data_IF_360632788703
#
_entry.id   IF_360632788703
#
_cell.length_a   1.000
_cell.length_b   1.000
_cell.length_c   1.000
_cell.angle_alpha   90.00
_cell.angle_beta   90.00
_cell.angle_gamma   90.00
#
_symmetry.space_group_name_H-M   'P 1'
#
loop_
_entity.id
_entity.type
_entity.pdbx_description
1 polymer ?
#
# COMPACT_ATOMS: atom_id res chain seq x y z
N UNK A 1 -16.41 17.75 -1.97
CA UNK A 1 -14.75 17.69 -2.63
C UNK A 1 -14.33 17.54 -0.75
N UNK A 2 -13.69 16.41 -0.42
CA UNK A 2 -13.03 16.62 0.56
C UNK A 2 -12.19 17.21 0.76
N UNK A 3 -11.96 18.43 1.43
CA UNK A 3 -10.63 18.76 1.24
C UNK A 3 -9.64 18.03 2.56
N UNK A 4 -8.63 17.66 1.90
CA UNK A 4 -7.68 16.92 2.61
C UNK A 4 -7.00 17.53 3.90
N UNK A 5 -6.62 17.14 4.70
CA UNK A 5 -6.40 17.95 5.86
C UNK A 5 -5.01 18.57 5.69
N UNK A 6 -4.31 19.57 6.20
CA UNK A 6 -2.92 20.36 5.56
C UNK A 6 -1.36 19.36 5.90
N UNK A 7 -1.62 18.17 6.94
CA UNK A 7 -1.34 18.05 7.36
C UNK A 7 -1.22 16.40 5.89
N UNK A 8 -2.07 16.08 5.60
CA UNK A 8 -2.13 15.15 4.58
C UNK A 8 -1.16 15.89 3.16
N UNK A 9 -2.30 16.99 2.99
CA UNK A 9 -1.32 17.74 1.95
C UNK A 9 0.20 17.82 1.38
N UNK A 10 0.98 18.08 2.77
CA UNK A 10 1.94 18.22 3.03
C UNK A 10 2.68 16.89 2.87
N UNK A 11 2.02 15.57 3.44
CA UNK A 11 2.77 14.27 3.23
C UNK A 11 2.58 14.25 1.85
N UNK A 12 1.70 14.50 0.92
CA UNK A 12 1.67 13.75 -0.53
C UNK A 12 2.44 14.88 -1.10
N UNK A 13 2.94 16.19 -1.23
CA UNK A 13 3.64 17.11 -1.68
C UNK A 13 5.04 16.91 -1.11
N UNK A 14 5.17 16.28 0.04
CA UNK A 14 6.46 15.69 0.27
C UNK A 14 7.42 14.30 -0.13
N UNK A 15 6.53 13.37 -0.72
CA UNK A 15 6.41 12.05 -1.34
C UNK A 15 6.57 12.73 -2.47
N UNK A 16 5.46 13.66 -3.26
CA UNK A 16 5.63 14.12 -4.87
C UNK A 16 6.90 14.70 -5.22
N UNK A 17 7.94 15.42 -4.15
CA UNK A 17 9.35 15.98 -4.25
C UNK A 17 10.39 14.93 -4.59
N UNK A 18 10.04 13.71 -4.62
CA UNK A 18 11.12 12.62 -4.30
C UNK A 18 11.02 12.56 -5.87
N UNK A 19 12.45 13.11 -7.03
CA UNK A 19 13.03 12.77 -7.87
C UNK A 19 13.22 11.41 -8.73
N UNK A 20 13.48 10.60 -8.00
CA UNK A 20 14.10 9.39 -8.13
C UNK A 20 13.14 8.53 -7.37
N UNK A 21 13.53 7.28 -6.95
CA UNK A 21 13.32 5.51 -6.67
C UNK A 21 13.94 5.29 -5.27
N UNK A 22 15.28 5.62 -5.94
CA UNK A 22 16.26 5.64 -4.56
C UNK A 22 16.05 6.93 -3.24
N UNK A 23 15.33 8.18 -3.68
CA UNK A 23 15.23 9.22 -3.10
C UNK A 23 13.66 8.87 -2.34
N UNK A 24 12.61 8.41 -3.06
CA UNK A 24 11.47 8.32 -2.45
C UNK A 24 11.41 7.12 -1.63
N UNK A 25 12.85 6.24 -1.64
CA UNK A 25 12.95 5.04 -0.82
C UNK A 25 14.01 5.48 0.65
N UNK A 26 14.37 6.40 0.81
CA UNK A 26 14.79 7.10 1.89
C UNK A 26 13.83 7.88 2.39
N UNK A 27 13.07 8.72 1.60
CA UNK A 27 11.96 9.16 2.09
C UNK A 27 11.00 8.96 3.53
N UNK A 28 10.45 7.13 2.61
CA UNK A 28 9.96 6.20 2.95
C UNK A 28 10.32 5.71 4.62
N UNK A 29 11.80 5.07 4.50
CA UNK A 29 12.49 5.00 5.53
C UNK A 29 12.69 5.50 6.30
N UNK A 30 12.78 7.23 6.94
CA UNK A 30 12.41 8.16 7.72
C UNK A 30 11.21 8.21 8.31
N UNK A 31 9.86 8.11 7.44
CA UNK A 31 8.82 8.08 8.08
C UNK A 31 8.23 6.53 8.22
N UNK A 32 8.65 6.27 8.18
CA UNK A 32 7.65 4.76 8.56
C UNK A 32 8.81 3.79 9.17
N UNK A 33 8.16 2.80 10.17
CA UNK A 33 9.21 1.85 10.46
C UNK A 33 9.17 0.28 9.80
N UNK A 34 10.87 -0.47 10.13
CA UNK A 34 10.83 -1.22 9.12
C UNK A 34 9.58 -1.81 8.89
N UNK A 35 8.93 -2.24 9.79
CA UNK A 35 7.29 -3.48 9.57
C UNK A 35 6.61 -2.98 8.91
N UNK A 36 6.50 -1.48 8.77
CA UNK A 36 5.54 -0.75 7.63
C UNK A 36 5.97 -0.94 6.66
N UNK A 37 7.26 -0.74 6.38
CA UNK A 37 7.74 -0.88 4.53
C UNK A 37 7.89 -1.66 3.83
N UNK A 38 8.11 -2.59 5.11
CA UNK A 38 7.78 -4.37 4.60
C UNK A 38 6.36 -4.54 4.32
N UNK A 39 5.39 -3.86 5.30
CA UNK A 39 4.08 -4.26 4.92
C UNK A 39 3.25 -3.75 3.73
N UNK A 40 3.55 -2.48 3.58
CA UNK A 40 3.25 -1.67 2.37
C UNK A 40 2.98 -2.38 1.35
N UNK A 41 4.71 -2.77 0.70
CA UNK A 41 4.37 -3.54 -0.73
C UNK A 41 3.21 -4.62 -0.59
N UNK A 42 3.25 -5.65 0.25
CA UNK A 42 2.62 -6.86 0.32
C UNK A 42 1.61 -6.04 -0.07
N UNK A 43 0.83 -4.93 0.51
CA UNK A 43 -0.70 -4.37 0.76
C UNK A 43 -1.33 -3.91 -0.60
N UNK A 44 0.14 -3.49 -1.40
CA UNK A 44 -0.32 -3.07 -3.31
C UNK A 44 -0.17 -4.16 -3.78
N UNK A 45 1.10 -5.30 -3.71
CA UNK A 45 0.23 -6.72 -4.12
C UNK A 45 -0.51 -7.26 -4.26
N UNK A 46 -1.40 -7.37 -3.07
CA UNK A 46 -2.63 -7.91 -2.92
C UNK A 46 -3.45 -6.82 -3.62
N UNK A 47 -3.72 -5.59 -3.55
CA UNK A 47 -5.04 -5.28 -4.02
C UNK A 47 -4.53 -5.55 -5.62
N UNK A 48 -3.48 -5.38 -6.35
CA UNK A 48 -3.24 -5.50 -7.98
C UNK A 48 -3.51 -6.87 -8.18
N UNK A 49 -3.48 -7.84 -7.58
CA UNK A 49 -3.57 -8.61 -8.03
C UNK A 49 -5.21 -9.72 -8.03
N UNK A 50 -5.74 -9.08 -6.60
CA UNK A 50 -7.30 -8.91 -6.77
C UNK A 50 -7.62 -8.32 -7.90
N UNK A 51 -7.72 -7.06 -8.51
CA UNK A 51 -7.85 -6.53 -9.65
C UNK A 51 -7.38 -7.22 -11.02
N UNK A 52 -6.63 -8.49 -10.92
CA UNK A 52 -6.29 -8.76 -12.02
C UNK A 52 -7.45 -10.50 -11.68
N UNK A 53 -7.96 -10.22 -10.45
CA UNK A 53 -8.87 -11.60 -10.72
C UNK A 53 -8.44 -12.90 -9.78
N UNK A 54 -7.05 -12.78 -9.35
CA UNK A 54 -6.32 -13.91 -8.93
C UNK A 54 -7.38 -14.23 -7.53
N UNK A 55 -7.23 -15.60 -7.30
CA UNK A 55 -8.18 -16.06 -6.13
C UNK A 55 -7.33 -15.87 -4.55
N UNK A 56 -7.59 -15.64 -3.93
CA UNK A 56 -7.44 -14.85 -2.60
C UNK A 56 -6.40 -16.02 -1.83
N UNK A 57 -7.02 -17.28 -1.70
CA UNK A 57 -5.77 -18.37 -1.15
C UNK A 57 -4.48 -18.39 -1.87
N UNK A 58 -4.48 -18.41 -2.97
CA UNK A 58 -3.50 -18.06 -4.27
C UNK A 58 -2.44 -16.95 -3.72
N UNK A 59 -3.02 -15.85 -3.62
CA UNK A 59 -2.27 -14.70 -3.09
C UNK A 59 -1.86 -14.85 -1.68
N UNK A 60 -2.55 -15.45 -1.09
CA UNK A 60 -2.04 -15.67 0.41
C UNK A 60 -0.66 -16.45 0.56
N UNK A 61 -0.76 -17.23 0.15
CA UNK A 61 0.42 -18.34 -0.27
C UNK A 61 1.64 -17.89 -0.64
N UNK A 62 1.55 -17.12 -2.00
CA UNK A 62 2.18 -16.65 -2.59
C UNK A 62 3.06 -15.22 -1.82
N UNK A 63 2.19 -14.67 -0.74
CA UNK A 63 3.23 -13.89 -0.63
C UNK A 63 2.79 -13.74 0.70
N UNK A 64 3.15 -15.00 1.79
CA UNK A 64 3.14 -15.53 3.14
C UNK A 64 2.90 -14.97 3.51
N UNK A 65 1.26 -14.13 3.61
CA UNK A 65 0.74 -13.62 4.39
C UNK A 65 -0.77 -14.52 4.65
N UNK A 66 -1.44 -14.21 6.02
CA UNK A 66 -2.63 -15.00 5.91
C UNK A 66 -3.64 -14.88 5.56
N UNK A 67 -4.54 -15.38 5.08
CA UNK A 67 -5.93 -15.27 4.30
C UNK A 67 -6.90 -13.96 4.83
N UNK A 68 -6.83 -13.81 6.58
CA UNK A 68 -7.42 -12.59 6.37
C UNK A 68 -6.85 -11.19 6.02
N UNK A 69 -5.73 -11.04 5.55
CA UNK A 69 -5.03 -9.93 5.01
C UNK A 69 -5.71 -9.85 4.13
N UNK A 70 -5.41 -10.70 3.19
CA UNK A 70 -5.96 -10.87 1.61
C UNK A 70 -7.38 -10.40 1.75
N UNK A 71 -8.43 -11.44 2.57
CA UNK A 71 -9.55 -10.69 2.34
C UNK A 71 -9.90 -9.35 2.91
N UNK A 72 -8.88 -8.49 3.66
CA UNK A 72 -9.14 -7.29 4.15
C UNK A 72 -9.13 -6.18 2.85
N UNK A 73 -7.30 -6.75 2.12
CA UNK A 73 -7.63 -6.33 0.78
C UNK A 73 -9.24 -6.14 0.02
N UNK A 74 -9.08 -7.11 -0.32
CA UNK A 74 -10.18 -7.57 -1.13
C UNK A 74 -11.91 -6.77 -1.09
N UNK A 75 -11.85 -6.19 0.26
CA UNK A 75 -13.37 -5.18 0.88
C UNK A 75 -12.73 -3.93 0.81
N UNK A 76 -11.60 -3.80 0.87
CA UNK A 76 -11.02 -2.20 1.03
C UNK A 76 -11.27 -1.90 -0.77
N UNK A 77 -11.08 -2.85 -1.76
CA UNK A 77 -11.17 -2.74 -3.32
C UNK A 77 -12.17 -2.39 -3.59
N UNK A 78 -13.25 -3.08 -2.79
CA UNK A 78 -14.66 -2.95 -3.39
C UNK A 78 -16.19 -1.74 -2.85
N UNK A 79 -14.75 -0.95 -2.05
CA UNK A 79 -15.07 0.58 -1.53
C UNK A 79 -14.78 1.88 -2.27
N UNK A 80 -13.64 1.41 -3.25
CA UNK A 80 -12.63 2.52 -3.57
C UNK A 80 -12.85 2.18 -5.23
N UNK A 81 -14.15 0.93 -5.92
CA UNK A 81 -14.64 1.08 -7.02
C UNK A 81 -16.48 0.81 -6.98
#
# INVERSE_FOLDING_TARGET
>A
MNTLDPHTQELLDTLLAAQDRQALLQLLQSLLTPAELHEIPKRLQILKRLQAGEPQRKIAEELGVGIATVSRGARALKRDL
#
